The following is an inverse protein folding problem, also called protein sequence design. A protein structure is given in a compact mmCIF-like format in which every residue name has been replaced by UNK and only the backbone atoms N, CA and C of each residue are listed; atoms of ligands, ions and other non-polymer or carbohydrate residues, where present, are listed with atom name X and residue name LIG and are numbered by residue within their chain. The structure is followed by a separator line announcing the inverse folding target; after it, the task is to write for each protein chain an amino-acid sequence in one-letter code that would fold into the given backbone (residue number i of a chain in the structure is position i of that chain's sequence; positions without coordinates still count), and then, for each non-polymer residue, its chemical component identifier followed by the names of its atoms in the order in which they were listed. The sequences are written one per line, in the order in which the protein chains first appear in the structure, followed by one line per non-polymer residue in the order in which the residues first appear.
data_IF_580021980968
#
_entry.id   IF_580021980968
#
_cell.length_a   1.000
_cell.length_b   1.000
_cell.length_c   1.000
_cell.angle_alpha   90.00
_cell.angle_beta   90.00
_cell.angle_gamma   90.00
#
_symmetry.space_group_name_H-M   'P 1'
#
loop_
_entity.id
_entity.type
_entity.pdbx_description
1 polymer ?
#
# COMPACT_ATOMS: atom_id res chain seq x y z
N UNK A 1 -0.51 -6.59 -16.03
CA UNK A 1 -0.98 -6.54 -14.61
C UNK A 1 -0.84 -4.68 -14.02
N UNK A 2 -1.58 -4.45 -13.02
CA UNK A 2 -1.67 -3.26 -12.42
C UNK A 2 -1.12 -3.59 -11.06
N UNK A 3 -0.13 -2.29 -10.26
CA UNK A 3 0.05 -2.21 -9.13
C UNK A 3 0.04 -1.16 -8.43
N UNK A 4 -0.67 -0.67 -7.73
CA UNK A 4 -0.42 0.42 -6.66
C UNK A 4 0.00 0.10 -5.16
N UNK A 5 0.91 0.83 -5.12
CA UNK A 5 1.87 1.04 -3.90
C UNK A 5 1.49 2.51 -2.87
N UNK A 6 1.01 2.13 -2.22
CA UNK A 6 0.27 3.16 -0.81
C UNK A 6 1.05 3.51 0.11
N UNK A 7 1.87 4.59 0.60
CA UNK A 7 3.00 4.56 0.90
C UNK A 7 2.87 6.26 1.54
N UNK A 8 4.01 6.16 2.70
CA UNK A 8 3.91 7.71 3.27
C UNK A 8 5.52 8.61 2.48
N UNK A 9 6.38 7.81 1.68
CA UNK A 9 7.85 7.68 1.26
C UNK A 9 7.34 7.26 -0.41
N UNK A 10 6.76 7.84 -1.15
CA UNK A 10 6.69 7.38 -2.15
C UNK A 10 8.16 6.93 -3.22
N UNK A 11 9.54 8.18 -2.78
CA UNK A 11 10.91 7.87 -3.23
C UNK A 11 11.60 6.98 -2.69
N UNK A 12 11.48 6.15 -1.81
CA UNK A 12 11.91 5.05 -1.29
C UNK A 12 11.46 4.02 -2.33
N UNK A 13 10.49 3.51 -2.96
CA UNK A 13 9.98 2.82 -4.12
C UNK A 13 10.08 3.19 -5.20
N UNK A 14 10.04 4.50 -5.70
CA UNK A 14 10.40 5.06 -6.70
C UNK A 14 12.02 4.58 -7.65
N UNK A 15 13.02 4.83 -6.52
CA UNK A 15 14.27 4.74 -6.87
C UNK A 15 14.53 3.33 -7.59
N UNK A 16 14.26 2.26 -6.59
CA UNK A 16 14.76 0.74 -6.54
C UNK A 16 13.67 0.39 -8.45
N UNK A 17 12.20 1.08 -8.48
CA UNK A 17 11.05 0.69 -9.13
C UNK A 17 10.98 1.11 -10.87
N UNK A 18 11.78 2.37 -10.88
CA UNK A 18 12.03 3.15 -12.29
C UNK A 18 12.87 3.10 -13.25
N UNK A 19 14.06 2.06 -12.72
CA UNK A 19 15.44 1.51 -13.39
C UNK A 19 15.34 0.41 -14.00
N UNK A 20 16.09 0.13 -15.25
CA UNK A 20 16.44 -1.49 -15.40
C UNK A 20 15.41 -2.53 -16.09
N UNK A 21 14.89 -3.21 -15.46
CA UNK A 21 13.92 -4.02 -16.15
C UNK A 21 12.57 -3.55 -15.97
N UNK A 22 12.50 -3.19 -14.89
CA UNK A 22 10.93 -2.68 -14.30
C UNK A 22 10.44 -1.38 -15.10
N UNK A 23 11.66 -0.58 -15.95
CA UNK A 23 11.81 0.47 -16.28
C UNK A 23 10.94 0.12 -17.71
N UNK A 24 11.58 -0.78 -18.26
CA UNK A 24 11.48 -1.48 -19.77
C UNK A 24 10.12 -2.41 -19.71
N UNK A 25 9.96 -3.04 -18.87
CA UNK A 25 8.14 -3.28 -18.24
C UNK A 25 7.06 -2.18 -18.19
N UNK A 26 7.50 -1.48 -18.29
CA UNK A 26 6.41 0.02 -17.94
C UNK A 26 6.36 0.09 -18.86
N UNK A 27 7.59 1.14 -19.88
CA UNK A 27 7.26 1.51 -21.26
C UNK A 27 7.07 0.93 -22.13
N UNK A 28 6.85 -0.50 -22.09
CA UNK A 28 6.30 -0.80 -23.21
C UNK A 28 5.14 -1.92 -22.32
N UNK A 29 4.33 -1.44 -21.67
CA UNK A 29 3.28 -1.30 -21.15
C UNK A 29 2.90 -2.66 -20.54
N UNK A 30 3.86 -3.67 -20.06
CA UNK A 30 3.52 -4.65 -19.58
C UNK A 30 2.97 -4.97 -18.31
N UNK A 31 3.64 -3.64 -17.08
CA UNK A 31 3.25 -3.34 -15.78
C UNK A 31 2.71 -2.01 -15.88
N UNK A 32 1.37 -1.61 -15.36
CA UNK A 32 1.42 -0.25 -14.65
C UNK A 32 1.79 -0.04 -13.82
N UNK A 33 2.79 0.61 -13.45
CA UNK A 33 3.02 0.26 -11.44
C UNK A 33 3.30 1.97 -11.02
N UNK A 34 2.49 1.92 -10.04
CA UNK A 34 1.80 3.51 -9.77
C UNK A 34 2.31 3.49 -8.29
N UNK A 35 2.95 4.72 -7.80
CA UNK A 35 3.26 4.72 -6.40
C UNK A 35 2.76 6.30 -5.48
N UNK A 36 1.92 6.42 -4.97
CA UNK A 36 0.73 7.05 -4.40
C UNK A 36 1.63 7.27 -3.08
N UNK A 37 1.48 8.50 -2.68
CA UNK A 37 1.32 9.30 -1.44
C UNK A 37 0.30 9.39 -0.22
N UNK A 38 0.29 8.13 0.56
CA UNK A 38 -1.17 8.44 1.31
C UNK A 38 -2.08 9.84 2.00
N UNK A 39 -0.46 10.52 2.09
CA UNK A 39 -1.12 12.12 2.52
C UNK A 39 -1.89 12.38 1.49
N UNK A 40 -2.61 12.40 0.07
CA UNK A 40 -2.69 12.69 -0.82
C UNK A 40 -4.64 12.55 -0.64
N UNK A 41 -4.86 11.47 0.23
CA UNK A 41 -6.32 11.24 0.76
C UNK A 41 -6.42 11.53 2.14
N UNK A 42 -5.55 12.40 2.86
CA UNK A 42 -6.39 13.02 3.93
C UNK A 42 -7.15 14.36 3.45
N UNK A 43 -8.06 14.29 4.81
CA UNK A 43 -9.32 15.30 4.46
C UNK A 43 -9.01 16.96 5.50
N UNK A 44 -7.60 17.12 5.86
CA UNK A 44 -7.25 17.95 6.82
C UNK A 44 -6.34 19.01 6.20
N UNK A 45 -5.92 19.58 7.01
CA UNK A 45 -4.79 20.87 6.26
C UNK A 45 -3.38 20.31 6.57
N UNK A 46 -3.43 19.60 7.46
CA UNK A 46 -1.81 19.49 8.18
C UNK A 46 -1.68 17.78 7.92
N UNK A 47 -2.48 17.45 6.28
CA UNK A 47 -1.84 15.83 5.94
C UNK A 47 -1.60 14.86 7.03
N UNK A 48 -2.77 15.17 8.46
CA UNK A 48 -2.17 13.76 9.17
C UNK A 48 -2.73 12.40 8.77
N UNK A 49 -2.01 11.19 9.16
CA UNK A 49 -2.20 10.06 8.55
C UNK A 49 -2.24 9.51 9.73
N UNK A 50 -1.89 9.35 10.75
CA UNK A 50 -1.81 8.83 11.88
C UNK A 50 -2.67 9.29 12.98
N UNK A 51 -2.90 8.39 14.27
CA UNK A 51 -3.33 9.02 15.72
C UNK A 51 -2.82 8.18 16.53
N UNK A 52 -3.12 8.91 18.30
CA UNK A 52 -2.65 8.03 19.36
C UNK A 52 -3.58 6.98 19.37
N UNK A 53 -3.06 5.61 19.21
CA UNK A 53 -4.07 4.24 19.64
C UNK A 53 -4.46 4.58 20.99
N UNK A 54 -6.03 3.75 20.68
CA UNK A 54 -6.89 3.91 21.75
C UNK A 54 -6.37 3.12 22.53
N UNK A 55 -6.64 3.45 23.58
CA UNK A 55 -6.55 2.37 24.82
C UNK A 55 -5.20 2.85 25.71
N UNK A 56 -4.27 4.06 25.29
CA UNK A 56 -3.03 4.32 25.16
C UNK A 56 -1.75 3.86 25.04
N UNK A 57 -0.55 3.86 25.19
CA UNK A 57 0.68 3.10 24.41
C UNK A 57 1.46 4.64 24.02
N UNK A 58 2.76 4.06 23.38
CA UNK A 58 4.02 4.26 22.67
C UNK A 58 3.16 4.68 21.38
N UNK A 59 4.03 5.37 20.93
CA UNK A 59 4.43 5.91 19.27
C UNK A 59 2.60 6.25 18.83
N UNK A 60 2.42 5.55 17.12
CA UNK A 60 1.18 6.40 16.66
C UNK A 60 0.78 5.08 15.80
N UNK A 61 -0.38 5.17 15.42
CA UNK A 61 -0.96 4.23 14.42
C UNK A 61 -1.61 5.13 13.26
N UNK A 62 -1.25 3.97 12.05
CA UNK A 62 -2.03 5.00 10.93
C UNK A 62 -3.26 4.85 10.83
N UNK A 63 -4.16 6.39 10.64
CA UNK A 63 -5.33 6.23 10.50
C UNK A 63 -6.01 5.44 9.07
N UNK A 64 -7.35 5.07 9.50
CA UNK A 64 -8.08 4.30 8.66
C UNK A 64 -8.62 4.72 7.97
N UNK A 65 -8.56 6.42 7.98
CA UNK A 65 -9.98 7.21 6.65
C UNK A 65 -9.08 7.35 5.43
N UNK A 66 -7.84 8.16 5.83
CA UNK A 66 -6.85 7.95 4.57
C UNK A 66 -6.62 6.56 3.64
N UNK A 67 -6.34 5.70 4.39
CA UNK A 67 -6.14 3.95 3.92
C UNK A 67 -7.42 3.39 3.52
N UNK A 68 -8.69 4.23 4.05
CA UNK A 68 -10.00 3.22 3.34
C UNK A 68 -10.10 4.09 1.91
N UNK A 69 -10.02 5.47 2.13
CA UNK A 69 -10.26 6.98 0.75
C UNK A 69 -9.45 6.37 -0.08
N UNK A 70 -8.37 6.20 -0.03
CA UNK A 70 -7.19 5.64 -1.50
C UNK A 70 -8.04 4.31 -1.91
N UNK A 71 -7.52 3.01 -1.05
CA UNK A 71 -7.66 1.96 -1.54
C UNK A 71 -9.45 1.62 -2.15
N UNK A 72 -10.42 2.79 -1.38
CA UNK A 72 -11.79 2.71 -2.07
C UNK A 72 -11.82 3.66 -4.00
N UNK A 73 -10.82 4.34 -3.86
CA UNK A 73 -10.54 4.95 -5.06
C UNK A 73 -10.00 4.53 -6.01
N UNK A 74 -8.98 3.78 -6.16
CA UNK A 74 -8.48 2.87 -6.56
C UNK A 74 -8.52 1.34 -7.49
N UNK A 75 -9.46 0.91 -5.97
CA UNK A 75 -9.68 -0.73 -6.39
C UNK A 75 -10.77 -0.55 -7.66
N UNK A 76 -10.88 -1.71 -8.10
CA UNK A 76 -11.30 -2.22 -9.28
C UNK A 76 -12.31 -3.62 -8.77
N UNK A 77 -13.07 -4.53 -9.69
CA UNK A 77 -13.91 -5.30 -9.15
C UNK A 77 -12.40 -6.60 -8.63
N UNK A 78 -11.47 -6.81 -9.07
CA UNK A 78 -10.87 -7.57 -9.19
C UNK A 78 -9.27 -7.28 -8.56
N UNK A 79 -9.02 -6.09 -7.55
CA UNK A 79 -8.20 -6.06 -6.94
C UNK A 79 -7.85 -7.18 -5.87
N UNK A 80 -6.68 -7.22 -5.37
CA UNK A 80 -5.77 -7.68 -4.41
C UNK A 80 -5.48 -6.57 -3.55
N UNK A 81 -5.92 -6.72 -2.27
CA UNK A 81 -5.58 -5.93 -1.33
C UNK A 81 -4.19 -6.72 -0.80
N UNK A 82 -3.08 -6.03 -0.38
CA UNK A 82 -1.84 -6.70 0.75
C UNK A 82 -1.47 -5.55 1.56
N UNK A 83 -1.51 -5.55 2.54
CA UNK A 83 -0.59 -5.61 3.67
C UNK A 83 0.44 -5.86 4.16
N UNK A 84 1.88 -4.82 4.02
CA UNK A 84 2.74 -5.07 4.45
C UNK A 84 3.14 -4.94 6.08
N UNK A 85 3.00 -6.73 6.80
CA UNK A 85 3.14 -6.29 7.74
C UNK A 85 4.11 -7.68 8.58
N UNK A 86 5.17 -7.08 9.73
CA UNK A 86 5.57 -7.96 10.17
C UNK A 86 4.81 -9.35 10.72
N UNK A 87 3.45 -9.65 10.85
CA UNK A 87 2.23 -10.43 11.42
C UNK A 87 2.09 -11.50 10.20
N UNK A 88 2.05 -10.88 8.56
CA UNK A 88 1.39 -11.60 8.14
C UNK A 88 3.02 -12.86 7.11
N UNK A 89 2.00 -13.23 5.91
CA UNK A 89 2.86 -14.98 5.45
C UNK A 89 4.25 -14.20 5.05
N UNK A 90 5.28 -14.99 5.43
CA UNK A 90 6.75 -14.90 4.72
C UNK A 90 6.51 -14.60 3.59
N UNK A 91 7.38 -13.87 2.46
CA UNK A 91 6.95 -13.92 1.31
C UNK A 91 8.44 -15.02 0.51
N UNK A 92 7.29 -15.81 -0.23
CA UNK A 92 8.23 -16.87 -0.70
C UNK A 92 8.07 -16.67 -2.42
N UNK A 93 9.00 -17.28 -3.09
CA UNK A 93 8.87 -17.45 -4.86
C UNK A 93 7.57 -17.88 -5.27
N UNK A 94 7.17 -19.05 -4.43
CA UNK A 94 5.68 -19.36 -4.62
C UNK A 94 4.64 -18.90 -4.39
N UNK A 95 4.52 -17.36 -3.22
CA UNK A 95 3.74 -16.79 -3.38
C UNK A 95 3.54 -15.68 -3.85
N UNK A 96 5.08 -15.45 -4.36
CA UNK A 96 5.56 -14.10 -5.39
C UNK A 96 5.21 -14.80 -7.04
N UNK A 97 4.44 -16.31 -7.28
CA UNK A 97 4.49 -16.70 -8.43
C UNK A 97 2.80 -16.38 -8.36
N UNK A 98 2.13 -16.68 -7.02
CA UNK A 98 0.85 -16.47 -7.24
C UNK A 98 0.48 -15.36 -7.37
N UNK A 99 1.14 -14.26 -6.77
CA UNK A 99 0.55 -12.87 -6.62
C UNK A 99 0.81 -12.49 -7.98
N UNK A 100 1.64 -12.83 -9.07
CA UNK A 100 1.95 -12.47 -10.59
C UNK A 100 1.12 -12.77 -11.70
N UNK A 101 -0.15 -13.63 -10.98
CA UNK A 101 -0.92 -13.94 -11.92
C UNK A 101 -2.15 -12.79 -11.37
N UNK A 102 -2.71 -12.09 -10.52
CA UNK A 102 -3.87 -11.29 -10.51
C UNK A 102 -3.27 -9.69 -11.35
N UNK A 103 -4.29 -9.79 -11.86
CA UNK A 103 -4.55 -8.68 -12.33
C UNK A 103 -4.47 -7.10 -11.62
N UNK A 104 -4.66 -6.68 -11.02
CA UNK A 104 -4.73 -5.66 -9.76
C UNK A 104 -3.96 -5.95 -8.23
N UNK A 105 -2.96 -5.68 -8.09
CA UNK A 105 -2.39 -5.44 -6.84
C UNK A 105 -2.65 -3.78 -5.89
N UNK A 106 -3.00 -4.05 -4.90
CA UNK A 106 -2.98 -2.91 -3.94
C UNK A 106 -1.89 -2.84 -3.12
N UNK A 107 -0.78 -2.60 -2.90
CA UNK A 107 0.07 -2.92 -1.53
C UNK A 107 0.66 -1.71 -0.72
N UNK A 108 -0.60 -1.99 0.26
CA UNK A 108 -0.30 -0.89 1.32
C UNK A 108 0.57 -0.99 2.60
N UNK A 109 1.66 0.31 2.34
CA UNK A 109 2.85 -0.01 3.50
C UNK A 109 2.07 0.51 4.76
N UNK A 110 2.63 -0.18 5.48
CA UNK A 110 2.61 0.32 6.94
C UNK A 110 4.13 1.11 7.85
N UNK A 111 3.06 1.73 8.39
CA UNK A 111 4.64 2.23 9.10
C UNK A 111 4.06 3.24 10.45
N UNK A 112 4.97 3.63 11.39
CA UNK A 112 4.69 3.67 13.21
C UNK A 112 4.35 2.18 13.31
N UNK A 113 3.71 2.34 14.79
CA UNK A 113 3.38 1.09 15.80
C UNK A 113 2.59 0.29 14.62
N UNK A 114 1.95 0.60 13.37
CA UNK A 114 1.07 -0.09 12.51
C UNK A 114 0.06 0.35 11.68
N UNK A 115 -1.28 -0.19 11.23
CA UNK A 115 -2.23 0.43 11.18
C UNK A 115 -3.39 0.11 11.72
N UNK A 116 -4.52 0.95 12.19
CA UNK A 116 -5.63 0.45 12.87
C UNK A 116 -6.20 -1.01 12.20
N UNK A 117 -6.60 -1.46 13.27
CA UNK A 117 -7.20 -3.26 12.55
C UNK A 117 -8.30 -3.41 11.44
N UNK A 118 -9.13 -2.36 11.64
CA UNK A 118 -9.94 -2.35 10.68
C UNK A 118 -10.06 -2.10 9.24
N UNK A 119 -8.57 -1.42 9.35
CA UNK A 119 -8.18 -1.69 7.76
C UNK A 119 -8.08 -3.31 7.50
N UNK A 120 -7.60 -3.64 7.99
CA UNK A 120 -7.10 -5.88 8.31
C UNK A 120 -8.98 -6.19 7.79
N UNK A 121 -9.93 -6.06 8.96
CA UNK A 121 -10.82 -6.80 9.16
C UNK A 121 -11.68 -6.28 7.91
N UNK A 122 -11.40 -5.41 7.20
CA UNK A 122 -12.33 -4.95 5.95
C UNK A 122 -11.86 -4.63 4.55
N UNK A 123 -10.36 -4.66 4.44
CA UNK A 123 -9.80 -4.41 3.19
C UNK A 123 -8.53 -5.62 2.83
N UNK A 124 -8.06 -6.48 3.51
CA UNK A 124 -7.09 -7.45 3.25
C UNK A 124 -7.76 -8.39 3.91
#
# INVERSE_FOLDING_TARGET
MKVDILTLFPEICRAPLSESIVKRARENGIVDLRIHNLRDWTADKHHIVDDAPFGGGQGMVMKPEPIFAAVESLRAQKSTIVLMTPQGKSLTQSLAAELSTREHLIVICGHYEGVDHRVVEHLV
#
